data_IF_163737146443
#
_entry.id   IF_163737146443
#
_cell.length_a   1.000
_cell.length_b   1.000
_cell.length_c   1.000
_cell.angle_alpha   90.00
_cell.angle_beta   90.00
_cell.angle_gamma   90.00
#
_symmetry.space_group_name_H-M   'P 1'
#
loop_
_entity.id
_entity.type
_entity.pdbx_description
1 polymer ?
#
# COMPACT_ATOMS: atom_id res chain seq x y z
N UNK A 1 -9.97 -13.00 27.30
CA UNK A 1 -9.05 -11.97 28.34
C UNK A 1 -8.74 -10.99 27.41
N UNK A 2 -9.37 -10.21 27.12
CA UNK A 2 -8.46 -9.02 26.17
C UNK A 2 -7.12 -8.17 27.15
N UNK A 3 -5.78 -8.78 26.65
CA UNK A 3 -4.38 -7.76 26.75
C UNK A 3 -4.74 -6.25 27.15
N UNK A 4 -3.69 -5.68 27.85
CA UNK A 4 -4.03 -4.11 27.92
C UNK A 4 -3.09 -3.70 26.22
N UNK A 5 -3.68 -2.95 26.16
CA UNK A 5 -3.37 -2.06 24.56
C UNK A 5 -1.79 -1.60 24.59
N UNK A 6 -1.47 -1.00 25.52
CA UNK A 6 -0.26 -1.08 26.17
C UNK A 6 1.15 -2.28 25.81
N UNK A 7 0.62 -3.68 26.46
CA UNK A 7 1.56 -4.51 26.45
C UNK A 7 1.23 -4.82 24.80
N UNK A 8 0.47 -4.74 24.56
CA UNK A 8 0.37 -5.31 22.65
C UNK A 8 1.23 -4.58 21.79
N UNK A 9 1.43 -2.98 22.15
CA UNK A 9 2.02 -2.27 21.38
C UNK A 9 3.34 -2.19 21.52
N UNK A 10 3.87 -2.48 23.00
CA UNK A 10 5.04 -2.71 23.40
C UNK A 10 5.45 -3.64 22.63
N UNK A 11 4.93 -4.95 22.42
CA UNK A 11 5.18 -6.34 22.05
C UNK A 11 5.69 -5.51 21.09
N UNK A 12 4.66 -4.87 19.85
CA UNK A 12 4.89 -5.06 18.22
C UNK A 12 5.90 -4.16 17.94
N UNK A 13 6.45 -3.21 18.75
CA UNK A 13 7.32 -2.38 18.72
C UNK A 13 8.69 -3.63 19.01
N UNK A 14 8.86 -4.22 20.13
CA UNK A 14 10.09 -5.60 19.96
C UNK A 14 10.15 -5.98 18.75
N UNK A 15 8.39 -6.80 18.43
CA UNK A 15 8.77 -7.86 16.75
C UNK A 15 9.54 -6.72 16.05
N UNK A 16 9.66 -5.99 15.77
CA UNK A 16 9.87 -4.93 14.69
C UNK A 16 11.83 -4.36 14.86
N UNK A 17 12.46 -4.89 16.00
CA UNK A 17 13.21 -4.25 16.05
C UNK A 17 14.31 -5.56 16.40
N UNK A 18 13.73 -6.30 17.21
CA UNK A 18 14.51 -7.57 17.46
C UNK A 18 14.93 -8.87 16.78
N UNK A 19 16.59 -9.18 16.98
CA UNK A 19 16.83 -10.27 16.01
C UNK A 19 16.66 -11.79 16.62
N UNK A 20 16.01 -12.01 17.43
CA UNK A 20 15.57 -13.35 18.37
C UNK A 20 14.15 -13.59 18.47
N UNK A 21 13.33 -13.09 17.15
CA UNK A 21 11.54 -12.73 17.00
C UNK A 21 11.71 -13.90 16.20
N UNK A 22 10.95 -15.18 16.35
CA UNK A 22 9.94 -16.21 15.91
C UNK A 22 10.41 -15.85 14.39
N UNK A 23 10.69 -16.47 13.76
CA UNK A 23 10.45 -16.41 12.32
C UNK A 23 9.07 -16.10 11.81
N UNK A 24 7.83 -16.34 12.45
CA UNK A 24 6.74 -16.18 11.89
C UNK A 24 6.12 -14.83 12.14
N UNK A 25 6.61 -14.33 13.22
CA UNK A 25 6.56 -13.30 13.70
C UNK A 25 7.40 -11.91 12.84
N UNK A 26 8.21 -12.22 12.47
CA UNK A 26 9.30 -11.88 11.09
C UNK A 26 8.23 -11.64 9.63
N UNK A 27 7.98 -12.67 9.43
CA UNK A 27 7.47 -12.73 8.15
C UNK A 27 5.68 -11.88 8.57
N UNK A 28 5.26 -11.90 9.38
CA UNK A 28 3.86 -11.76 9.83
C UNK A 28 4.00 -10.05 9.39
N UNK A 29 5.55 -9.62 10.27
CA UNK A 29 5.86 -7.86 10.14
C UNK A 29 6.76 -7.56 8.84
N UNK A 30 6.69 -8.20 8.02
CA UNK A 30 7.10 -7.87 6.62
C UNK A 30 5.53 -7.90 5.82
N UNK A 31 5.08 -9.08 5.94
CA UNK A 31 3.48 -8.81 5.40
C UNK A 31 2.85 -7.53 5.98
N UNK A 32 2.99 -7.38 7.00
CA UNK A 32 2.28 -5.82 7.56
C UNK A 32 2.57 -4.77 6.87
N UNK A 33 3.86 -4.80 6.75
CA UNK A 33 4.74 -3.20 6.07
C UNK A 33 4.09 -3.63 4.50
N UNK A 34 4.09 -4.50 3.94
CA UNK A 34 3.62 -4.72 2.78
C UNK A 34 2.47 -4.38 2.36
N UNK A 35 1.38 -4.72 3.27
CA UNK A 35 0.27 -4.42 3.29
C UNK A 35 -0.61 -2.86 3.40
N UNK A 36 0.33 -2.21 4.65
CA UNK A 36 0.40 -0.95 5.12
C UNK A 36 0.82 -0.04 4.09
N UNK A 37 1.74 -0.53 3.04
CA UNK A 37 2.34 0.20 1.95
C UNK A 37 1.13 0.74 1.16
N UNK A 38 0.27 -0.78 0.12
CA UNK A 38 -0.52 -0.51 -0.27
C UNK A 38 -1.82 0.43 -0.01
N UNK A 39 -1.95 0.25 1.65
CA UNK A 39 -2.98 1.17 1.70
C UNK A 39 -2.45 2.67 2.26
N UNK A 40 -1.50 3.16 2.58
CA UNK A 40 -0.94 4.40 2.47
C UNK A 40 -0.89 5.10 1.20
N UNK A 41 -0.20 4.58 0.11
CA UNK A 41 -0.49 4.92 -0.95
C UNK A 41 -1.75 5.13 -1.99
N UNK A 42 -2.46 4.49 -1.46
CA UNK A 42 -4.21 4.49 -1.78
C UNK A 42 -4.49 5.44 -1.26
N UNK A 43 -4.01 6.21 0.00
CA UNK A 43 -4.91 7.13 0.80
C UNK A 43 -4.20 8.56 -0.23
N UNK A 44 -3.15 8.19 -0.20
CA UNK A 44 -2.12 9.56 -0.85
C UNK A 44 -2.57 10.04 -2.01
N UNK A 45 -3.08 9.12 -2.83
CA UNK A 45 -3.68 9.26 -4.49
C UNK A 45 -4.89 9.08 -4.21
N UNK A 46 -5.70 9.27 -2.94
CA UNK A 46 -7.44 9.77 -2.80
C UNK A 46 -8.33 8.09 -2.70
N UNK A 47 -7.67 7.33 -3.15
CA UNK A 47 -8.61 5.63 -3.18
C UNK A 47 -8.86 5.26 -2.03
N UNK A 48 -9.91 5.58 -1.50
CA UNK A 48 -10.50 4.54 -0.50
C UNK A 48 -10.29 3.44 -0.18
N UNK A 49 -9.80 2.93 0.88
CA UNK A 49 -9.40 1.87 1.62
C UNK A 49 -10.74 0.87 1.89
N UNK A 50 -10.85 -0.11 1.91
CA UNK A 50 -12.19 -0.41 2.44
C UNK A 50 -11.91 -1.61 3.67
N UNK A 51 -10.54 -2.62 3.19
CA UNK A 51 -9.90 -3.62 4.22
C UNK A 51 -8.67 -3.45 4.01
N UNK A 52 -7.99 -4.01 4.93
CA UNK A 52 -6.70 -4.05 4.85
C UNK A 52 -6.44 -5.61 5.72
N UNK A 53 -5.82 -6.50 5.58
CA UNK A 53 -5.48 -7.85 6.38
C UNK A 53 -4.36 -8.71 6.06
N UNK A 54 -3.58 -9.31 6.68
CA UNK A 54 -2.35 -10.34 6.85
C UNK A 54 -2.92 -11.52 6.65
N UNK A 55 -3.84 -11.59 6.97
CA UNK A 55 -4.55 -13.16 7.35
C UNK A 55 -4.61 -13.53 6.01
N UNK A 56 -4.27 -15.35 5.58
CA UNK A 56 -4.18 -15.86 4.25
C UNK A 56 -5.98 -16.13 4.29
N UNK A 57 -6.30 -15.70 2.88
CA UNK A 57 -8.00 -15.83 2.59
C UNK A 57 -7.77 -17.30 1.83
N UNK A 58 -8.65 -18.31 1.59
CA UNK A 58 -8.46 -19.22 1.08
C UNK A 58 -8.81 -18.82 -0.48
N UNK A 59 -9.81 -17.76 -0.45
CA UNK A 59 -9.47 -17.59 -2.03
C UNK A 59 -8.42 -16.82 -2.67
N UNK A 60 -7.65 -16.37 -2.32
CA UNK A 60 -6.15 -15.94 -2.37
C UNK A 60 -4.95 -16.27 -3.13
N UNK A 61 -5.34 -17.73 -1.34
CA UNK A 61 -3.88 -18.66 -2.10
C UNK A 61 -2.53 -17.53 -2.12
N UNK A 62 -2.44 -16.20 -0.96
CA UNK A 62 -1.36 -15.76 -0.67
C UNK A 62 -1.88 -15.26 0.83
N UNK A 63 -0.78 -14.68 1.47
CA UNK A 63 -0.83 -14.23 2.62
C UNK A 63 -0.86 -12.93 2.38
N UNK A 64 -1.99 -12.22 3.15
CA UNK A 64 -2.32 -10.46 3.22
C UNK A 64 -3.01 -10.22 1.76
N UNK A 65 -4.05 -9.34 2.35
CA UNK A 65 -4.67 -8.45 0.96
C UNK A 65 -4.95 -7.16 1.39
N UNK A 66 -5.17 -6.02 0.63
CA UNK A 66 -5.09 -4.63 0.99
C UNK A 66 -6.40 -4.64 -0.20
N UNK A 67 -7.57 -4.48 0.41
CA UNK A 67 -8.86 -4.18 -0.46
C UNK A 67 -8.96 -2.68 -0.60
N UNK A 68 -9.20 -2.49 -1.81
CA UNK A 68 -9.42 -0.91 -2.01
C UNK A 68 -10.62 -0.86 -2.83
N UNK A 69 -11.42 -0.18 -2.83
CA UNK A 69 -12.72 0.28 -3.01
C UNK A 69 -12.48 0.94 -4.21
N UNK A 70 -13.38 0.67 -5.71
CA UNK A 70 -13.17 1.21 -6.91
C UNK A 70 -13.07 2.59 -6.68
N UNK A 71 -11.90 3.31 -7.69
CA UNK A 71 -11.87 4.59 -7.48
C UNK A 71 -12.55 5.74 -7.04
N UNK A 72 -12.10 7.09 -6.42
CA UNK A 72 -12.85 7.67 -6.14
C UNK A 72 -13.34 8.76 -7.50
N UNK A 73 -14.67 9.22 -7.14
CA UNK A 73 -14.98 9.66 -8.22
C UNK A 73 -14.36 10.95 -9.00
N UNK A 74 -13.55 11.68 -8.30
CA UNK A 74 -12.48 12.69 -8.89
C UNK A 74 -11.74 11.61 -9.92
N UNK A 75 -11.44 10.12 -9.86
CA UNK A 75 -10.37 9.38 -10.73
C UNK A 75 -11.05 8.41 -11.00
N UNK A 76 -12.68 8.39 -10.89
CA UNK A 76 -13.63 7.98 -12.22
C UNK A 76 -13.80 8.87 -13.30
N UNK A 77 -13.70 10.22 -12.64
CA UNK A 77 -14.10 11.14 -13.50
C UNK A 77 -12.54 10.84 -14.80
N UNK A 78 -11.16 10.56 -14.02
CA UNK A 78 -10.20 10.00 -15.10
C UNK A 78 -11.07 8.87 -16.07
N UNK A 79 -11.11 8.96 -17.17
CA UNK A 79 -11.52 7.72 -17.75
C UNK A 79 -10.47 6.40 -17.61
N UNK A 80 -10.96 4.97 -18.10
CA UNK A 80 -10.19 4.35 -17.99
C UNK A 80 -8.91 4.09 -18.90
N UNK A 81 -8.76 4.97 -20.07
CA UNK A 81 -8.24 4.68 -20.96
C UNK A 81 -6.93 6.11 -20.47
N UNK A 82 -6.97 7.19 -19.44
CA UNK A 82 -5.94 7.92 -18.82
C UNK A 82 -4.61 7.98 -18.08
N UNK A 83 -3.88 7.96 -18.73
CA UNK A 83 -2.36 7.76 -18.22
C UNK A 83 -2.05 7.28 -16.65
N UNK A 84 -3.01 8.65 -15.83
CA UNK A 84 -2.93 8.67 -14.55
C UNK A 84 -3.60 7.86 -13.86
N UNK A 85 -4.75 7.47 -14.06
CA UNK A 85 -5.43 5.88 -13.37
C UNK A 85 -4.31 4.92 -13.60
N UNK A 86 -3.76 4.73 -14.85
CA UNK A 86 -2.92 3.51 -15.11
C UNK A 86 -1.33 4.14 -14.21
N UNK A 87 -1.15 5.11 -14.00
CA UNK A 87 0.03 5.50 -13.18
C UNK A 87 -0.40 4.88 -11.91
N UNK A 88 -1.53 5.79 -11.00
CA UNK A 88 -1.85 5.36 -9.83
C UNK A 88 -2.09 3.70 -9.57
N UNK A 89 -2.80 3.09 -10.40
CA UNK A 89 -2.51 1.47 -10.38
C UNK A 89 -1.07 0.85 -10.09
N UNK A 90 0.17 1.46 -10.79
CA UNK A 90 1.11 0.71 -10.88
C UNK A 90 1.86 1.28 -9.76
N UNK A 91 1.51 2.71 -8.83
CA UNK A 91 2.14 2.86 -8.33
C UNK A 91 1.40 2.34 -6.50
N UNK A 92 0.03 2.17 -6.55
CA UNK A 92 -0.26 1.38 -5.03
C UNK A 92 0.46 -0.08 -5.57
N UNK A 93 0.17 -0.89 -6.37
CA UNK A 93 1.37 -2.40 -6.49
C UNK A 93 2.22 -2.04 -6.24
N UNK A 94 3.50 -1.10 -6.63
CA UNK A 94 4.83 -0.84 -6.26
C UNK A 94 4.63 -0.49 -4.61
N UNK A 95 3.81 -0.20 -3.82
CA UNK A 95 3.67 0.46 -2.56
C UNK A 95 4.46 -0.38 -1.65
N UNK A 96 3.84 -1.35 -2.20
CA UNK A 96 3.89 -3.01 -1.21
C UNK A 96 5.40 -3.44 -0.76
N UNK A 97 6.02 -3.70 -2.21
CA UNK A 97 7.78 -4.45 -2.47
C UNK A 97 8.41 -3.08 -1.65
N UNK A 98 8.12 -1.43 -1.68
CA UNK A 98 9.01 -0.41 -1.78
C UNK A 98 8.78 0.01 -0.23
N UNK A 99 7.90 -0.40 0.45
CA UNK A 99 7.84 -0.77 2.22
C UNK A 99 8.32 -1.54 2.94
N UNK A 100 8.38 -2.95 2.24
CA UNK A 100 9.56 -3.82 2.69
C UNK A 100 10.42 -3.09 2.34
N UNK A 101 10.95 -3.07 0.99
CA UNK A 101 12.92 -2.84 0.94
C UNK A 101 13.14 -1.03 2.18
N UNK A 102 12.23 -0.18 2.52
CA UNK A 102 12.41 0.96 2.80
C UNK A 102 12.35 0.27 4.76
N UNK A 103 11.73 -0.82 5.21
CA UNK A 103 11.89 -1.19 6.25
C UNK A 103 12.94 -2.11 6.32
N UNK A 104 13.30 -3.27 5.83
CA UNK A 104 14.13 -4.04 5.96
C UNK A 104 15.10 -4.07 5.00
N UNK A 105 15.37 -3.57 4.07
CA UNK A 105 16.39 -3.94 2.89
C UNK A 105 15.91 -4.89 1.89
N UNK A 106 14.83 -5.43 1.68
CA UNK A 106 14.83 -6.85 0.91
C UNK A 106 13.31 -6.84 0.48
N UNK A 107 13.16 -7.33 -0.39
CA UNK A 107 11.96 -7.75 -0.57
C UNK A 107 11.42 -9.39 -0.91
N UNK A 108 10.19 -9.40 -0.34
CA UNK A 108 9.80 -11.19 -0.30
C UNK A 108 8.45 -11.24 -0.66
N UNK A 109 7.44 -10.32 -1.10
CA UNK A 109 5.80 -10.55 -1.44
C UNK A 109 5.70 -9.70 -2.95
N UNK A 110 6.84 -9.51 -3.55
CA UNK A 110 6.34 -8.17 -4.49
C UNK A 110 5.79 -9.12 -5.83
N UNK A 111 6.14 -10.77 -6.06
CA UNK A 111 5.45 -11.18 -7.72
C UNK A 111 4.55 -10.99 -7.96
N UNK A 112 2.95 -11.34 -7.27
CA UNK A 112 2.14 -11.30 -7.80
C UNK A 112 2.02 -9.43 -7.97
N UNK A 113 2.14 -8.40 -7.18
CA UNK A 113 2.13 -7.26 -7.69
C UNK A 113 2.78 -6.78 -8.79
N UNK A 114 3.96 -7.48 -9.22
CA UNK A 114 4.54 -6.87 -10.71
C UNK A 114 4.00 -8.02 -11.92
N UNK A 115 3.30 -9.09 -11.62
CA UNK A 115 2.99 -9.75 -12.50
C UNK A 115 1.26 -8.61 -12.76
N UNK A 116 0.86 -8.26 -11.96
CA UNK A 116 -0.56 -7.14 -12.23
C UNK A 116 -0.02 -6.02 -12.37
N UNK A 117 0.97 -5.54 -12.28
CA UNK A 117 1.60 -4.58 -12.86
C UNK A 117 1.82 -4.53 -14.80
N UNK A 118 2.51 -5.60 -15.08
CA UNK A 118 2.42 -6.11 -16.16
C UNK A 118 1.17 -6.21 -17.08
N UNK A 119 0.09 -6.40 -16.32
CA UNK A 119 -1.10 -7.02 -17.09
C UNK A 119 -1.80 -6.40 -17.37
N UNK A 120 -1.73 -4.71 -16.20
CA UNK A 120 -2.19 -3.77 -16.69
C UNK A 120 -1.50 -2.76 -17.62
N UNK A 121 -0.43 -2.89 -18.08
CA UNK A 121 0.32 -2.09 -19.29
C UNK A 121 0.36 -2.91 -20.01
N UNK A 122 0.13 -4.21 -20.28
CA UNK A 122 -0.56 -5.03 -21.60
C UNK A 122 -2.04 -4.66 -22.00
N UNK A 123 -2.82 -4.12 -20.65
CA UNK A 123 -4.39 -4.41 -21.06
C UNK A 123 -4.58 -2.69 -21.41
N UNK A 124 -3.62 -1.88 -21.15
CA UNK A 124 -3.70 -0.50 -21.28
C UNK A 124 -4.48 -0.12 -23.02
N UNK A 125 -5.50 0.65 -23.08
CA UNK A 125 -5.88 0.49 -24.54
C UNK A 125 -5.11 1.31 -25.47
N UNK A 126 -4.09 2.26 -25.10
CA UNK A 126 -3.14 2.84 -25.79
C UNK A 126 -1.98 1.87 -25.83
N UNK A 127 -1.49 1.55 -27.02
CA UNK A 127 0.00 1.28 -26.97
C UNK A 127 0.76 1.81 -26.90
N UNK A 128 1.65 0.80 -26.15
CA UNK A 128 2.91 2.03 -25.33
C UNK A 128 4.29 1.15 -26.42
N UNK A 129 5.23 1.63 -26.48
CA UNK A 129 6.26 1.46 -26.96
C UNK A 129 7.14 0.59 -25.52
N UNK A 130 8.22 -0.14 -25.85
CA UNK A 130 9.06 -0.80 -25.06
C UNK A 130 10.01 0.26 -23.52
N UNK A 131 10.40 1.52 -24.52
CA UNK A 131 11.10 2.17 -24.01
C UNK A 131 10.07 3.52 -22.82
N UNK A 132 8.36 3.63 -23.50
CA UNK A 132 7.52 4.16 -23.06
C UNK A 132 7.06 3.51 -21.64
N UNK A 133 7.07 2.20 -21.55
CA UNK A 133 6.46 1.13 -20.80
C UNK A 133 7.85 1.79 -19.62
N UNK A 134 9.05 1.42 -19.66
CA UNK A 134 10.07 1.85 -18.83
C UNK A 134 10.17 3.06 -18.24
N UNK A 135 9.86 4.15 -19.23
CA UNK A 135 9.85 5.27 -18.43
C UNK A 135 9.15 5.73 -17.60
N UNK A 136 7.34 5.25 -18.04
CA UNK A 136 6.51 4.85 -17.12
C UNK A 136 6.47 4.50 -15.57
N UNK A 137 7.24 3.37 -15.69
CA UNK A 137 7.45 2.55 -14.76
C UNK A 137 8.76 3.17 -13.52
N UNK A 138 10.05 3.39 -14.18
CA UNK A 138 10.61 4.09 -13.19
C UNK A 138 10.25 5.42 -13.03
N UNK A 139 9.34 6.63 -13.67
CA UNK A 139 8.69 7.39 -13.00
C UNK A 139 7.61 7.00 -11.43
N UNK A 140 7.05 6.07 -11.93
CA UNK A 140 5.93 5.38 -10.27
C UNK A 140 7.07 4.79 -9.36
N UNK A 141 7.83 4.45 -10.06
CA UNK A 141 8.82 3.96 -8.68
C UNK A 141 9.25 4.88 -8.10
N UNK A 142 10.28 6.16 -8.81
CA UNK A 142 10.52 7.17 -8.27
C UNK A 142 9.41 8.03 -7.47
N UNK A 143 8.27 8.38 -7.77
CA UNK A 143 7.28 8.90 -7.32
C UNK A 143 6.01 7.87 -6.09
N UNK A 144 6.42 6.88 -5.96
CA UNK A 144 6.00 5.80 -5.11
C UNK A 144 6.76 6.09 -3.71
N UNK A 145 8.40 5.86 -3.68
CA UNK A 145 9.06 5.95 -2.91
C UNK A 145 9.25 7.12 -2.55
N UNK A 146 8.99 8.36 -3.08
CA UNK A 146 9.04 9.69 -2.84
C UNK A 146 8.09 9.76 -1.48
N UNK A 147 6.46 9.35 -2.05
CA UNK A 147 5.75 9.30 -0.97
C UNK A 147 5.74 8.58 0.12
N UNK A 148 6.45 7.19 -0.17
CA UNK A 148 6.60 6.45 1.46
C UNK A 148 7.41 7.10 2.33
N UNK A 149 8.68 7.39 1.89
CA UNK A 149 9.54 8.04 2.74
C UNK A 149 8.67 9.01 3.55
N UNK A 150 7.94 9.63 2.90
CA UNK A 150 7.22 11.20 3.61
C UNK A 150 6.30 10.51 4.73
N UNK A 151 5.26 9.10 3.90
CA UNK A 151 4.47 9.08 4.95
C UNK A 151 4.81 8.09 5.56
N UNK A 152 5.88 7.52 5.89
CA UNK A 152 6.96 6.10 6.68
C UNK A 152 5.99 6.22 8.25
N UNK A 153 5.95 7.17 8.68
CA UNK A 153 5.39 7.19 9.90
C UNK A 153 3.43 6.53 9.82
N UNK A 154 3.07 6.56 8.97
CA UNK A 154 2.01 6.18 8.55
C UNK A 154 2.03 4.86 8.44
N UNK A 155 3.25 4.61 7.54
CA UNK A 155 3.16 2.88 7.34
C UNK A 155 3.39 1.95 8.45
N UNK A 156 4.11 2.32 9.55
CA UNK A 156 4.80 1.79 10.23
C UNK A 156 3.70 2.09 11.30
N UNK A 157 2.55 2.44 11.46
CA UNK A 157 1.78 2.77 12.21
C UNK A 157 0.48 2.08 12.04
N UNK A 158 0.17 1.49 11.00
CA UNK A 158 -0.72 0.58 9.89
C UNK A 158 -0.19 -0.57 10.48
N UNK A 159 1.03 -0.73 9.91
CA UNK A 159 1.67 -2.14 10.19
C UNK A 159 1.96 -2.80 11.76
N UNK A 160 1.98 -1.90 12.53
CA UNK A 160 1.58 -2.09 14.30
C UNK A 160 0.48 -2.98 13.90
N UNK A 161 -0.19 -1.61 13.80
CA UNK A 161 -2.05 -2.19 14.06
C UNK A 161 -2.57 -3.59 13.72
N UNK A 162 -1.64 -3.39 12.44
CA UNK A 162 -1.88 -4.92 11.49
C UNK A 162 -1.51 -6.14 12.23
N UNK A 163 -0.05 -5.74 12.74
CA UNK A 163 -0.28 -7.50 13.34
C UNK A 163 -0.55 -7.75 15.00
N UNK A 164 -1.17 -6.41 15.28
CA UNK A 164 -1.93 -6.82 16.67
C UNK A 164 -3.37 -7.16 16.11
N UNK A 165 -4.13 -6.59 15.38
CA UNK A 165 -5.37 -6.70 15.10
C UNK A 165 -5.83 -7.44 13.52
N UNK A 166 -4.88 -8.04 13.03
CA UNK A 166 -4.37 -8.67 11.56
C UNK A 166 -5.60 -8.20 10.41
N UNK A 167 -6.71 -7.70 10.47
CA UNK A 167 -7.16 -7.37 9.85
C UNK A 167 -8.10 -5.82 9.98
N UNK A 168 -7.64 -4.73 9.75
CA UNK A 168 -8.80 -3.37 9.96
C UNK A 168 -9.40 -2.68 8.92
N UNK A 169 -10.16 -2.26 9.39
CA UNK A 169 -11.15 -1.37 7.91
C UNK A 169 -10.49 -0.12 7.61
N UNK A 170 -10.94 0.60 6.45
CA UNK A 170 -10.54 1.30 5.62
C UNK A 170 -10.46 2.66 6.83
N UNK A 171 -11.42 3.00 7.71
CA UNK A 171 -11.55 3.99 8.36
C UNK A 171 -10.47 3.88 9.53
N UNK A 172 -10.55 3.05 9.94
CA UNK A 172 -9.19 2.97 10.70
C UNK A 172 -7.70 3.02 10.21
N UNK A 173 -7.14 2.53 9.16
CA UNK A 173 -6.52 3.14 7.85
C UNK A 173 -6.21 4.93 8.28
N UNK A 174 -7.06 5.67 7.45
CA UNK A 174 -7.66 6.62 7.27
C UNK A 174 -7.21 7.46 9.07
N UNK A 175 -7.82 7.16 9.80
CA UNK A 175 -7.63 7.19 11.29
C UNK A 175 -6.45 7.05 11.63
N UNK A 176 -5.36 6.26 11.40
CA UNK A 176 -3.73 6.46 12.02
C UNK A 176 -2.97 7.12 10.60
N UNK A 177 -3.40 7.40 9.56
CA UNK A 177 -2.92 8.09 8.69
C UNK A 177 -3.33 9.27 9.40
N UNK A 178 -3.83 10.27 9.55
CA UNK A 178 -4.07 11.56 9.76
C UNK A 178 -3.54 12.03 11.28
N UNK A 179 -3.36 10.81 12.18
CA UNK A 179 -2.61 10.80 13.21
C UNK A 179 -1.12 11.25 13.15
N UNK A 180 -0.99 10.41 12.27
CA UNK A 180 0.80 10.34 11.68
C UNK A 180 1.12 11.93 10.95
N UNK A 181 0.46 12.23 10.04
CA UNK A 181 0.81 13.06 8.97
C UNK A 181 -0.28 14.74 9.31
N UNK A 182 -1.36 14.15 9.63
CA UNK A 182 -2.59 15.54 9.61
C UNK A 182 -3.33 14.96 8.63
N UNK A 183 -4.01 15.67 7.80
CA UNK A 183 -4.96 15.19 6.99
C UNK A 183 -4.77 14.83 5.16
N UNK A 184 -5.00 13.94 4.12
CA UNK A 184 -4.37 13.69 3.31
C UNK A 184 -4.32 15.04 1.95
N UNK A 185 -3.63 15.05 1.03
CA UNK A 185 -3.48 16.27 0.47
C UNK A 185 -4.22 15.86 -0.50
N UNK A 186 -5.28 17.39 -0.79
CA UNK A 186 -6.85 17.39 -1.52
C UNK A 186 -6.43 16.27 -2.95
N UNK A 187 -7.10 15.73 -3.23
CA UNK A 187 -7.11 15.17 -5.03
C UNK A 187 -7.00 16.08 -5.87
N UNK A 188 -5.61 15.93 -6.14
CA UNK A 188 -6.20 17.04 -7.76
C UNK A 188 -7.36 16.54 -8.45
N UNK A 189 -8.31 17.99 -8.66
CA UNK A 189 -9.21 17.93 -9.32
C UNK A 189 -8.70 17.71 -11.08
N UNK A 190 -9.42 17.14 -11.78
CA UNK A 190 -9.11 16.97 -12.94
C UNK A 190 -9.38 18.44 -13.34
N UNK A 191 -8.10 19.10 -14.49
CA UNK A 191 -8.66 20.03 -14.60
C UNK A 191 -10.02 20.45 -15.48
N UNK A 192 -10.81 21.07 -15.00
CA UNK A 192 -12.16 21.89 -15.24
C UNK A 192 -12.62 21.65 -16.59
N UNK A 193 -13.46 20.82 -16.90
CA UNK A 193 -14.20 20.55 -18.27
C UNK A 193 -14.54 22.54 -18.21
N UNK A 194 -14.23 23.00 -18.76
CA UNK A 194 -15.08 24.25 -19.55
C UNK A 194 -16.22 23.51 -20.17
#
# INVERSE_FOLDING_TARGET
MNEPSAARVARALQLLDSVEVAQEDRDRSYIARHEAGHAVMSVELGVRVELVTIEATPAHGFDGHCHVALWPASVRALQPHEIAALEYSIMILLAGEMAERLGAGSTVHAQHDRAMIEERLRCYPIELHDDERKALLAWCEVHTMRRLRRAWPAVIAIAMELVVARTITGDRVLTLYEATLGSPPPIPQPPGTC
#
